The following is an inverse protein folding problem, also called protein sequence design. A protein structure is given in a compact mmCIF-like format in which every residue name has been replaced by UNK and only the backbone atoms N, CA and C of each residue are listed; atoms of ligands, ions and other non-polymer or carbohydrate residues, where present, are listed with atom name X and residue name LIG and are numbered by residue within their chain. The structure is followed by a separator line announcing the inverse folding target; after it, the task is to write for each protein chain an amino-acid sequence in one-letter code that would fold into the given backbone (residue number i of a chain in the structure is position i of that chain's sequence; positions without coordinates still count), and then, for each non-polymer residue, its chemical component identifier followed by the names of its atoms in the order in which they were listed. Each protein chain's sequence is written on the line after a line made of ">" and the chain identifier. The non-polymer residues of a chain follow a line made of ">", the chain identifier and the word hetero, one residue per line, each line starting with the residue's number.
data_IF_428192128411
#
_entry.id   IF_428192128411
#
_cell.length_a   1.000
_cell.length_b   1.000
_cell.length_c   1.000
_cell.angle_alpha   90.00
_cell.angle_beta   90.00
_cell.angle_gamma   90.00
#
_symmetry.space_group_name_H-M   'P 1'
#
loop_
_entity.id
_entity.type
_entity.pdbx_description
1 polymer ?
#
# COMPACT_ATOMS: atom_id res chain seq x y z
N UNK A 1 13.66 -0.16 6.14
CA UNK A 1 13.15 -1.98 6.00
C UNK A 1 11.60 -2.09 6.59
N UNK A 2 11.07 -1.55 7.00
CA UNK A 2 9.60 -1.98 7.73
C UNK A 2 8.90 -2.12 7.65
N UNK A 3 8.69 -1.75 5.64
CA UNK A 3 7.61 -2.38 5.24
C UNK A 3 7.57 -3.99 4.76
N UNK A 4 8.46 -4.78 5.44
CA UNK A 4 8.34 -6.07 5.13
C UNK A 4 7.88 -6.43 6.47
N UNK A 5 7.12 -7.87 5.84
CA UNK A 5 6.70 -8.49 7.15
C UNK A 5 8.59 -9.51 7.70
N UNK A 6 8.17 -9.98 9.17
CA UNK A 6 9.49 -10.45 9.69
C UNK A 6 8.90 -11.55 10.58
N UNK A 7 9.17 -13.12 10.00
CA UNK A 7 8.53 -13.83 10.77
C UNK A 7 8.54 -13.88 12.09
N UNK A 8 7.15 -14.35 12.93
CA UNK A 8 7.11 -13.91 14.79
C UNK A 8 7.02 -12.81 15.12
N UNK A 9 6.90 -11.74 14.64
CA UNK A 9 6.80 -10.29 14.41
C UNK A 9 5.31 -9.57 14.04
N UNK A 10 4.41 -9.32 15.07
CA UNK A 10 3.54 -8.52 14.54
C UNK A 10 4.00 -7.14 14.47
N UNK A 11 3.02 -6.76 12.97
CA UNK A 11 3.14 -5.14 13.17
C UNK A 11 2.66 -4.48 13.85
N UNK A 12 3.25 -2.82 14.18
CA UNK A 12 2.73 -2.25 15.30
C UNK A 12 1.10 -2.11 14.99
N UNK A 13 0.69 -2.46 14.17
CA UNK A 13 -1.16 -2.40 13.77
C UNK A 13 -1.94 -3.58 13.18
N UNK A 14 -1.25 -4.54 13.71
CA UNK A 14 -2.13 -5.97 14.45
C UNK A 14 -2.40 -6.91 12.81
N UNK A 15 -0.98 -6.36 11.88
CA UNK A 15 -1.14 -7.46 10.24
C UNK A 15 -0.27 -8.35 10.76
N UNK A 16 -0.72 -9.47 10.57
CA UNK A 16 -0.25 -10.86 10.95
C UNK A 16 0.96 -11.04 9.63
N UNK A 17 2.39 -11.87 10.19
CA UNK A 17 3.15 -11.69 9.21
C UNK A 17 2.75 -12.69 7.80
N UNK A 18 3.02 -11.76 6.70
CA UNK A 18 3.20 -12.67 5.30
C UNK A 18 4.24 -13.04 4.85
N UNK A 19 4.22 -14.63 4.09
CA UNK A 19 5.22 -14.66 4.23
C UNK A 19 6.17 -14.77 2.63
N UNK A 20 4.73 -14.18 1.69
CA UNK A 20 4.79 -13.30 0.30
C UNK A 20 5.53 -11.97 0.73
N UNK A 21 5.58 -11.32 1.86
CA UNK A 21 6.45 -10.11 2.24
C UNK A 21 7.51 -10.29 3.05
N UNK A 22 7.69 -11.43 3.28
CA UNK A 22 9.92 -10.96 4.02
C UNK A 22 10.64 -10.84 2.68
N UNK A 23 11.64 -10.88 3.07
CA UNK A 23 12.59 -9.42 3.21
C UNK A 23 13.64 -10.77 2.59
N UNK A 24 14.07 -10.55 1.41
CA UNK A 24 14.88 -11.16 0.33
C UNK A 24 15.22 -10.46 -0.35
N UNK A 25 16.67 -11.02 -0.98
CA UNK A 25 17.86 -9.79 -1.57
C UNK A 25 16.68 -9.90 -3.10
N UNK A 26 17.05 -8.27 -3.84
CA UNK A 26 16.96 -7.63 -4.89
C UNK A 26 14.61 -7.42 -4.38
N UNK A 27 14.36 -7.62 -3.44
CA UNK A 27 12.86 -7.72 -3.42
C UNK A 27 12.32 -6.64 -3.04
N UNK A 28 11.08 -6.24 -3.00
CA UNK A 28 10.62 -5.12 -3.03
C UNK A 28 9.21 -4.87 -1.84
N UNK A 29 9.05 -4.68 -1.02
CA UNK A 29 8.21 -4.46 0.09
C UNK A 29 7.28 -3.87 -0.05
N UNK A 30 5.89 -5.08 0.32
CA UNK A 30 4.52 -4.37 -0.53
C UNK A 30 4.61 -3.20 0.33
N UNK A 31 3.59 -2.06 -0.43
CA UNK A 31 3.04 -0.85 -0.45
C UNK A 31 2.18 -0.80 -0.08
N UNK A 32 1.11 0.03 1.04
CA UNK A 32 -0.30 0.23 0.81
C UNK A 32 -0.07 1.99 0.06
N UNK A 33 0.93 2.40 -0.85
CA UNK A 33 0.68 3.47 -1.54
C UNK A 33 -0.12 3.40 -2.77
N UNK A 34 -1.20 3.93 -3.22
CA UNK A 34 -1.65 3.71 -3.95
C UNK A 34 -2.09 5.02 -4.76
N UNK A 35 -1.25 5.73 -6.05
CA UNK A 35 -1.81 7.11 -6.25
C UNK A 35 -3.07 6.48 -6.88
N UNK A 36 -3.81 7.08 -7.67
CA UNK A 36 -4.61 7.07 -8.33
C UNK A 36 -5.10 8.26 -9.72
N UNK A 37 -5.13 8.02 -11.18
CA UNK A 37 -6.02 9.25 -11.93
C UNK A 37 -7.13 8.65 -12.26
N UNK A 38 -8.17 9.33 -12.44
CA UNK A 38 -9.86 9.10 -12.76
C UNK A 38 -9.55 9.53 -14.29
N UNK A 39 -9.88 8.99 -15.29
CA UNK A 39 -10.56 9.27 -16.81
C UNK A 39 -11.96 9.42 -17.16
N UNK A 40 -12.22 10.20 -17.51
CA UNK A 40 -14.05 9.91 -17.85
C UNK A 40 -14.04 9.59 -19.41
N UNK A 41 -14.85 9.30 -20.14
CA UNK A 41 -15.50 7.97 -21.21
C UNK A 41 -14.96 8.74 -22.45
N UNK A 42 -14.20 10.17 -22.38
CA UNK A 42 -13.35 10.71 -23.07
C UNK A 42 -11.89 10.37 -22.99
N UNK A 43 -11.28 9.71 -22.48
CA UNK A 43 -10.19 9.97 -22.01
C UNK A 43 -9.36 11.20 -21.02
N UNK A 44 -10.37 12.19 -20.70
CA UNK A 44 -9.48 13.27 -20.14
C UNK A 44 -9.98 13.28 -18.39
N UNK A 45 -9.10 13.92 -17.83
CA UNK A 45 -8.56 13.44 -16.08
C UNK A 45 -9.50 14.50 -15.31
N UNK A 46 -10.11 13.84 -14.94
CA UNK A 46 -11.25 14.29 -13.77
C UNK A 46 -10.50 14.25 -12.26
N UNK A 47 -9.84 13.64 -11.85
CA UNK A 47 -9.42 13.43 -10.95
C UNK A 47 -7.91 12.84 -10.99
N UNK A 48 -7.05 13.51 -10.03
CA UNK A 48 -6.04 13.05 -9.32
C UNK A 48 -5.37 13.07 -7.59
N UNK A 49 -5.75 11.93 -7.56
CA UNK A 49 -5.80 12.12 -5.52
C UNK A 49 -4.82 10.71 -5.21
N UNK A 50 -4.61 10.85 -4.37
CA UNK A 50 -3.79 10.12 -3.25
C UNK A 50 -4.00 10.41 -1.56
N UNK A 51 -3.33 9.13 -0.90
CA UNK A 51 -3.79 9.26 1.02
C UNK A 51 -2.71 9.16 1.16
N UNK A 52 -2.38 9.70 2.57
CA UNK A 52 -1.42 9.41 3.57
C UNK A 52 -1.40 8.46 4.79
N UNK A 53 -1.32 7.99 5.52
CA UNK A 53 -1.54 7.40 6.93
C UNK A 53 -0.99 5.96 6.95
N UNK A 54 0.21 5.11 6.54
CA UNK A 54 0.33 3.72 6.02
C UNK A 54 -0.91 2.72 5.47
N UNK A 55 -1.09 1.35 6.30
CA UNK A 55 -1.95 1.18 5.92
C UNK A 55 -3.35 1.26 5.52
N UNK A 56 -3.55 2.36 6.23
CA UNK A 56 -4.83 3.11 5.71
C UNK A 56 -4.72 4.06 4.48
N UNK A 57 -3.84 3.92 3.61
CA UNK A 57 -3.98 4.68 2.36
C UNK A 57 -5.09 4.35 1.65
N UNK A 58 -4.95 2.97 1.56
CA UNK A 58 -5.95 2.45 0.61
C UNK A 58 -7.71 2.76 0.78
N UNK A 59 -8.04 2.88 2.24
CA UNK A 59 -9.15 3.31 2.92
C UNK A 59 -9.53 4.34 2.17
N UNK A 60 -8.23 5.80 3.03
CA UNK A 60 -8.88 6.97 2.78
C UNK A 60 -8.76 7.45 1.06
N UNK A 61 -8.09 6.70 0.77
CA UNK A 61 -8.48 6.92 -1.31
C UNK A 61 -9.82 6.90 -1.36
N UNK A 62 -10.55 5.85 -0.85
CA UNK A 62 -12.04 5.51 -1.20
C UNK A 62 -12.91 5.90 -0.66
N UNK A 63 -12.90 6.42 0.20
CA UNK A 63 -13.82 7.11 1.37
C UNK A 63 -13.93 8.67 0.91
#
# INVERSE_FOLDING_TARGET
>A
MNAFSTPSVESDRTVPPSENNYIRAGFRPASSFAPAIVVDAAGDVVLAVCATGGQLIVSALVQ
#
